data_IF_044814777378
#
_entry.id   IF_044814777378
#
_cell.length_a   1.000
_cell.length_b   1.000
_cell.length_c   1.000
_cell.angle_alpha   90.00
_cell.angle_beta   90.00
_cell.angle_gamma   90.00
#
_symmetry.space_group_name_H-M   'P 1'
#
loop_
_entity.id
_entity.type
_entity.pdbx_description
1 polymer ?
#
# COMPACT_ATOMS: atom_id res chain seq x y z
N UNK A 1 17.28 33.22 -5.08
CA UNK A 1 17.35 31.45 -5.39
C UNK A 1 17.36 30.96 -3.70
N UNK A 2 16.65 30.52 -3.03
CA UNK A 2 16.64 29.64 -2.08
C UNK A 2 17.80 28.73 -2.15
N UNK A 3 19.01 28.70 -1.47
CA UNK A 3 19.87 27.43 -1.63
C UNK A 3 18.98 26.39 -0.88
N UNK A 4 19.29 25.23 -1.34
CA UNK A 4 18.92 23.91 -1.07
C UNK A 4 19.55 23.32 -0.36
N UNK A 5 19.06 22.49 0.80
CA UNK A 5 19.53 21.65 1.76
C UNK A 5 20.88 20.99 1.03
N UNK A 6 22.17 21.10 2.24
CA UNK A 6 23.99 20.37 1.48
C UNK A 6 23.44 18.78 1.41
N UNK A 7 22.65 18.65 3.09
CA UNK A 7 22.38 17.38 2.51
C UNK A 7 21.04 15.97 2.63
N UNK A 8 21.49 15.47 2.67
CA UNK A 8 19.64 14.45 2.37
C UNK A 8 19.33 13.99 4.20
N UNK A 9 20.14 14.53 4.82
CA UNK A 9 19.44 13.91 6.52
C UNK A 9 18.56 15.75 6.83
N UNK A 10 19.55 16.68 6.47
CA UNK A 10 18.54 17.83 6.37
C UNK A 10 17.50 18.01 5.68
N UNK A 11 17.50 17.59 4.67
CA UNK A 11 15.90 17.75 3.15
C UNK A 11 15.22 16.92 4.25
N UNK A 12 16.03 15.61 5.13
CA UNK A 12 14.44 14.39 5.27
C UNK A 12 13.72 15.40 6.82
N UNK A 13 14.65 15.86 7.58
CA UNK A 13 14.39 16.15 8.84
C UNK A 13 13.19 17.47 8.55
N UNK A 14 13.53 18.30 7.51
CA UNK A 14 12.62 19.19 7.07
C UNK A 14 11.39 18.79 6.38
N UNK A 15 11.37 17.65 5.73
CA UNK A 15 10.57 17.04 5.04
C UNK A 15 9.37 16.09 6.58
N UNK A 16 9.73 15.60 6.97
CA UNK A 16 9.46 14.87 8.34
C UNK A 16 8.73 15.60 9.01
N UNK A 17 9.66 17.01 9.50
CA UNK A 17 8.45 18.70 10.51
C UNK A 17 7.88 18.99 9.46
N UNK A 18 7.40 19.05 8.33
CA UNK A 18 6.24 19.29 7.38
C UNK A 18 5.22 18.30 7.21
N UNK A 19 5.15 17.00 7.99
CA UNK A 19 4.65 15.80 8.06
C UNK A 19 4.36 15.36 7.07
N UNK A 20 5.17 14.97 5.70
CA UNK A 20 4.63 14.76 4.46
C UNK A 20 5.03 13.34 4.87
N UNK A 21 3.94 12.45 4.56
CA UNK A 21 3.83 11.09 4.68
C UNK A 21 4.43 10.22 3.43
N UNK A 22 3.73 10.63 2.48
CA UNK A 22 3.74 10.16 0.68
C UNK A 22 4.49 11.19 -0.02
N UNK A 23 5.03 10.42 -0.98
CA UNK A 23 5.83 11.22 -2.30
C UNK A 23 4.86 12.36 -2.93
N UNK A 24 3.22 11.61 -3.29
CA UNK A 24 2.31 13.50 -3.79
C UNK A 24 2.15 14.35 -2.73
N UNK A 25 2.14 13.84 -1.37
CA UNK A 25 2.29 14.68 -0.18
C UNK A 25 3.46 15.62 -0.31
N UNK A 26 4.76 15.33 -0.38
CA UNK A 26 5.85 15.84 -0.86
C UNK A 26 6.00 16.89 -1.74
N UNK A 27 5.49 16.19 -2.96
CA UNK A 27 5.63 16.57 -4.38
C UNK A 27 4.74 18.14 -4.38
N UNK A 28 3.12 17.93 -3.87
CA UNK A 28 2.44 19.10 -3.72
C UNK A 28 2.62 19.92 -2.54
N UNK A 29 3.95 19.75 -1.68
CA UNK A 29 3.74 20.36 -0.48
C UNK A 29 5.17 20.82 -0.04
N UNK A 30 5.97 20.47 -0.88
CA UNK A 30 7.88 20.78 -0.74
C UNK A 30 7.81 22.52 -0.98
N UNK A 31 6.96 23.09 -1.83
CA UNK A 31 7.79 24.65 -1.32
C UNK A 31 7.39 25.24 -0.11
N UNK A 32 6.27 24.57 0.49
CA UNK A 32 6.50 25.43 1.88
C UNK A 32 7.73 25.62 2.95
N UNK A 33 8.55 24.45 2.47
CA UNK A 33 9.94 25.08 2.44
C UNK A 33 10.81 25.48 1.25
N UNK A 34 11.41 26.47 0.90
CA UNK A 34 11.92 26.69 -0.34
C UNK A 34 13.48 25.89 -0.32
N UNK A 35 14.09 25.42 0.81
CA UNK A 35 14.97 24.65 0.52
C UNK A 35 14.85 23.38 0.40
N UNK A 36 13.51 22.77 0.11
CA UNK A 36 13.38 21.43 -0.02
C UNK A 36 13.52 21.40 -1.55
N UNK A 37 14.04 20.32 -2.03
CA UNK A 37 14.18 20.37 -3.76
C UNK A 37 13.01 19.48 -3.94
N UNK A 38 12.47 19.98 -5.06
CA UNK A 38 11.71 19.43 -6.26
C UNK A 38 12.10 17.29 -6.37
N UNK A 39 13.12 17.69 -6.40
CA UNK A 39 13.62 16.01 -6.73
C UNK A 39 14.63 15.37 -6.07
N UNK A 40 14.38 15.51 -4.36
CA UNK A 40 15.67 14.71 -3.71
C UNK A 40 16.14 13.25 -4.00
N UNK A 41 15.34 12.44 -4.90
CA UNK A 41 16.50 11.73 -4.95
C UNK A 41 17.23 11.88 -6.65
N UNK A 42 16.79 12.92 -6.89
CA UNK A 42 18.32 12.83 -8.36
C UNK A 42 19.02 14.11 -7.49
N UNK A 43 18.78 15.16 -6.30
CA UNK A 43 20.18 15.77 -5.79
C UNK A 43 20.79 15.27 -5.01
N UNK A 44 20.25 14.06 -4.29
CA UNK A 44 21.13 13.70 -3.00
C UNK A 44 20.97 12.03 -3.96
N UNK A 45 21.50 11.79 -5.05
CA UNK A 45 21.42 10.66 -5.57
C UNK A 45 22.56 9.67 -4.90
N UNK A 46 23.49 10.15 -3.95
CA UNK A 46 24.41 9.66 -3.36
C UNK A 46 24.63 8.72 -2.26
N UNK A 47 23.62 9.04 -1.46
CA UNK A 47 22.74 8.83 -0.24
C UNK A 47 21.32 8.91 -0.31
N UNK A 48 20.72 8.58 -1.20
CA UNK A 48 19.63 8.20 -1.27
C UNK A 48 19.17 6.87 -1.43
N UNK A 49 18.26 6.15 -0.56
CA UNK A 49 17.62 5.26 -0.70
C UNK A 49 16.16 4.82 -0.95
N UNK A 50 15.54 5.59 -0.60
CA UNK A 50 13.83 5.53 -0.77
C UNK A 50 13.14 6.32 -0.13
N UNK A 51 12.28 6.94 -0.66
CA UNK A 51 10.52 7.83 0.04
C UNK A 51 10.44 7.26 0.91
N UNK A 52 10.54 6.34 1.59
CA UNK A 52 9.93 5.70 3.33
C UNK A 52 11.16 6.50 3.57
N UNK A 53 12.30 5.87 3.80
CA UNK A 53 13.75 6.62 4.64
C UNK A 53 13.53 7.82 4.75
N UNK A 54 13.29 8.26 3.38
CA UNK A 54 13.53 10.03 3.29
C UNK A 54 12.64 10.12 3.80
N UNK A 55 10.97 10.16 3.99
CA UNK A 55 10.19 10.69 4.89
C UNK A 55 9.64 10.11 6.28
N UNK A 56 11.18 9.11 6.62
CA UNK A 56 10.37 8.76 8.07
C UNK A 56 9.29 7.60 7.88
N UNK A 57 9.08 7.09 7.18
CA UNK A 57 7.54 6.16 7.05
C UNK A 57 7.94 4.70 6.97
N UNK A 58 6.78 3.85 7.59
CA UNK A 58 6.86 2.51 7.20
C UNK A 58 6.84 1.99 6.12
N UNK A 59 8.53 1.25 5.78
CA UNK A 59 8.72 0.63 4.54
C UNK A 59 7.68 -0.35 4.11
N UNK A 60 6.90 -0.61 3.54
CA UNK A 60 6.03 -1.32 2.94
C UNK A 60 5.86 -3.04 3.17
N UNK A 61 7.92 -3.87 3.40
CA UNK A 61 8.78 -4.11 3.33
C UNK A 61 8.18 -5.55 2.23
N UNK A 62 9.12 -6.65 1.85
CA UNK A 62 8.57 -7.92 1.20
C UNK A 62 7.14 -8.12 1.47
N UNK A 63 6.36 -8.25 0.20
CA UNK A 63 5.09 -8.64 0.49
C UNK A 63 4.98 -10.27 1.23
N UNK A 64 4.13 -10.98 1.65
CA UNK A 64 3.83 -12.24 2.10
C UNK A 64 4.49 -13.17 1.19
N UNK A 65 5.39 -13.90 1.06
CA UNK A 65 5.73 -14.93 0.38
C UNK A 65 4.87 -15.68 -0.28
N UNK A 66 3.59 -16.17 0.67
CA UNK A 66 3.08 -17.22 0.30
C UNK A 66 1.58 -16.72 0.18
N UNK A 67 0.89 -17.52 -0.70
CA UNK A 67 -1.18 -16.81 -0.77
C UNK A 67 -1.48 -17.57 0.40
N UNK A 68 -1.07 -18.11 1.77
CA UNK A 68 -1.51 -18.88 2.78
C UNK A 68 -1.22 -17.38 3.70
N UNK A 69 0.01 -17.02 3.74
CA UNK A 69 -0.05 -15.57 4.31
C UNK A 69 -0.72 -14.25 4.45
N UNK A 70 -0.76 -14.27 3.18
CA UNK A 70 -1.85 -13.18 2.87
C UNK A 70 -3.16 -13.47 2.69
N UNK A 71 -3.44 -14.30 2.40
CA UNK A 71 -4.84 -15.16 3.07
C UNK A 71 -5.18 -14.76 4.77
N UNK A 72 -4.69 -15.25 5.24
CA UNK A 72 -4.63 -15.40 6.66
C UNK A 72 -4.73 -13.81 6.81
N UNK A 73 -3.66 -13.06 6.52
CA UNK A 73 -3.69 -11.97 6.92
C UNK A 73 -4.86 -10.75 6.61
N UNK A 74 -5.14 -10.97 5.41
CA UNK A 74 -6.70 -10.71 4.80
C UNK A 74 -7.63 -11.04 5.50
N UNK A 75 -8.15 -11.99 5.74
CA UNK A 75 -8.86 -12.39 6.59
C UNK A 75 -9.21 -12.15 8.35
N UNK A 76 -7.48 -11.76 8.85
CA UNK A 76 -7.76 -10.96 9.92
C UNK A 76 -8.00 -9.60 10.04
N UNK A 77 -7.70 -8.89 8.92
CA UNK A 77 -8.61 -7.67 8.61
C UNK A 77 -9.85 -7.37 8.27
N UNK A 78 -10.56 -8.81 8.26
CA UNK A 78 -11.99 -8.82 8.25
C UNK A 78 -12.78 -8.31 6.37
N UNK A 79 -11.37 -8.74 5.51
CA UNK A 79 -11.77 -8.79 4.38
C UNK A 79 -12.92 -9.70 3.68
N UNK A 80 -13.98 -9.36 3.20
CA UNK A 80 -15.33 -11.02 3.10
C UNK A 80 -14.94 -10.96 1.40
N UNK A 81 -14.81 -9.41 0.74
CA UNK A 81 -15.35 -9.52 -0.64
C UNK A 81 -14.01 -8.82 -1.46
N UNK A 82 -13.29 -9.19 -2.33
CA UNK A 82 -12.99 -8.03 -3.68
C UNK A 82 -12.53 -6.66 -3.04
N UNK A 83 -13.87 -5.89 -2.79
CA UNK A 83 -13.76 -4.75 -2.81
C UNK A 83 -13.45 -3.78 -2.13
N UNK A 84 -14.17 -5.03 -0.57
CA UNK A 84 -13.16 -4.64 0.56
C UNK A 84 -11.92 -4.66 0.87
N UNK A 85 -11.29 -5.72 -0.28
CA UNK A 85 -10.11 -5.90 0.00
C UNK A 85 -9.14 -4.89 -0.95
N UNK A 86 -10.11 -4.72 -2.07
CA UNK A 86 -9.02 -3.21 -2.74
C UNK A 86 -8.90 -1.85 -1.99
N UNK A 87 -10.58 -1.36 -1.50
CA UNK A 87 -10.57 -0.30 -0.51
C UNK A 87 -9.28 -0.24 0.80
N UNK A 88 -8.87 -1.72 1.35
CA UNK A 88 -8.45 -1.86 2.61
C UNK A 88 -7.11 -2.33 2.88
N UNK A 89 -7.05 -2.79 1.96
CA UNK A 89 -5.61 -3.80 1.65
C UNK A 89 -4.13 -2.89 2.16
N UNK A 90 -4.13 -1.83 1.51
CA UNK A 90 -3.20 -0.79 2.41
C UNK A 90 -2.89 -0.94 3.88
N UNK A 91 -3.64 -0.90 4.82
CA UNK A 91 -3.86 -1.56 6.05
C UNK A 91 -2.49 -2.27 7.05
N UNK A 92 -2.59 -3.09 5.78
CA UNK A 92 -1.34 -4.26 6.30
C UNK A 92 -0.43 -3.66 4.94
N UNK A 93 0.93 -3.08 4.78
CA UNK A 93 1.62 -2.68 3.77
C UNK A 93 2.28 -4.03 3.21
N UNK A 94 2.22 -5.18 3.49
CA UNK A 94 2.71 -6.65 2.79
C UNK A 94 1.80 -7.08 1.85
N UNK A 95 0.79 -7.03 1.86
CA UNK A 95 -0.62 -7.28 1.53
C UNK A 95 -0.23 -6.67 -0.02
N UNK A 96 -0.60 -7.50 -1.30
CA UNK A 96 -0.31 -7.06 -2.45
C UNK A 96 -1.61 -6.61 -3.13
N UNK A 97 -1.45 -4.75 -3.74
CA UNK A 97 -2.52 -4.79 -4.26
C UNK A 97 -3.69 -5.81 -5.38
N UNK A 98 -2.89 -6.68 -5.99
CA UNK A 98 -3.20 -7.85 -7.01
C UNK A 98 -3.08 -8.78 -6.53
N UNK A 99 -3.10 -9.61 -4.93
CA UNK A 99 -2.79 -11.04 -5.09
C UNK A 99 -2.87 -12.21 -6.25
N UNK A 100 -3.64 -11.93 -7.30
CA UNK A 100 -4.15 -13.11 -8.18
C UNK A 100 -3.33 -12.84 -9.03
N UNK A 101 -2.47 -11.71 -9.34
CA UNK A 101 -1.23 -11.38 -10.16
C UNK A 101 0.32 -11.95 -9.43
N UNK A 102 0.10 -11.50 -7.85
CA UNK A 102 1.29 -11.41 -7.14
C UNK A 102 1.58 -13.27 -6.91
N UNK A 103 0.75 -13.93 -6.77
CA UNK A 103 0.61 -15.50 -6.36
C UNK A 103 0.26 -16.19 -7.25
N UNK A 104 0.17 -15.84 -9.13
CA UNK A 104 -0.37 -16.62 -10.09
C UNK A 104 -0.37 -17.84 -10.40
N UNK A 105 1.41 -18.33 -9.75
CA UNK A 105 1.40 -20.24 -9.88
C UNK A 105 0.93 -20.63 -8.58
N UNK A 106 0.13 -19.99 -7.46
CA UNK A 106 -0.29 -21.29 -6.39
C UNK A 106 -1.84 -20.45 -6.40
N UNK A 107 -2.62 -19.62 -6.81
CA UNK A 107 -3.47 -19.07 -7.01
C UNK A 107 -4.74 -19.27 -7.33
N UNK A 108 -5.95 -19.45 -6.18
CA UNK A 108 -7.02 -20.70 -6.64
C UNK A 108 -7.77 -19.55 -7.69
N UNK A 109 -8.55 -18.64 -6.56
CA UNK A 109 -9.52 -17.82 -6.76
C UNK A 109 -9.44 -16.98 -5.54
N UNK A 110 -10.55 -15.85 -5.46
CA UNK A 110 -11.35 -15.10 -4.95
C UNK A 110 -11.31 -15.15 -3.38
N UNK A 111 -12.43 -16.22 -3.48
CA UNK A 111 -13.54 -17.38 -2.65
C UNK A 111 -12.63 -17.48 -1.85
N UNK A 112 -11.74 -18.82 -2.70
CA UNK A 112 -10.93 -19.44 -1.29
C UNK A 112 -9.90 -18.42 -0.71
N UNK A 113 -9.24 -17.18 -1.32
CA UNK A 113 -7.91 -16.09 -0.82
C UNK A 113 -8.79 -15.66 0.33
N UNK A 114 -10.19 -15.20 0.36
CA UNK A 114 -11.06 -14.60 1.80
C UNK A 114 -11.88 -15.66 2.28
N UNK A 115 -11.63 -16.94 2.09
CA UNK A 115 -12.50 -17.60 2.61
C UNK A 115 -14.12 -17.50 2.64
N UNK A 116 -14.60 -16.76 1.72
CA UNK A 116 -15.85 -16.80 1.26
C UNK A 116 -16.54 -17.91 0.72
N UNK A 117 -16.68 -19.07 1.86
CA UNK A 117 -17.86 -19.80 1.37
C UNK A 117 -19.11 -19.38 0.95
N UNK A 118 -19.03 -18.96 -0.29
CA UNK A 118 -20.72 -19.04 -0.65
C UNK A 118 -21.51 -19.63 -0.04
N UNK A 119 -22.21 -19.91 0.30
CA UNK A 119 -23.35 -20.26 0.79
C UNK A 119 -23.99 -20.39 -0.55
N UNK A 120 -24.29 -21.63 -1.40
CA UNK A 120 -24.61 -21.95 -2.33
C UNK A 120 -25.94 -21.73 -2.03
N UNK A 121 -27.05 -20.71 -1.76
CA UNK A 121 -28.28 -20.60 -1.76
C UNK A 121 -28.89 -21.08 -3.06
N UNK A 122 -29.15 -22.06 -3.21
CA UNK A 122 -30.21 -22.86 -4.67
C UNK A 122 -30.68 -22.16 -4.90
N UNK A 123 -30.95 -21.75 -6.12
CA UNK A 123 -32.31 -21.47 -6.59
C UNK A 123 -33.47 -21.82 -6.06
N UNK A 124 -33.60 -21.59 -4.97
CA UNK A 124 -35.70 -22.30 -4.92
C UNK A 124 -36.45 -21.46 -6.09
N UNK A 125 -35.93 -22.00 -7.17
CA UNK A 125 -36.96 -21.46 -8.13
C UNK A 125 -37.99 -22.89 -8.20
N UNK A 126 -39.62 -22.88 -7.51
CA UNK A 126 -40.50 -23.35 -8.88
C UNK A 126 -41.87 -22.88 -7.44
N UNK A 127 -42.89 -22.40 -8.74
CA UNK A 127 -44.18 -22.27 -7.98
C UNK A 127 -44.86 -22.83 -7.01
N UNK A 128 -45.60 -21.98 -6.28
CA UNK A 128 -47.09 -22.53 -6.26
C UNK A 128 -47.36 -21.80 -4.66
N UNK A 129 -48.54 -20.79 -5.36
CA UNK A 129 -49.73 -20.51 -4.61
C UNK A 129 -50.38 -19.91 -5.22
N UNK A 130 -51.63 -20.54 -6.03
CA UNK A 130 -52.84 -19.99 -6.43
C UNK A 130 -53.99 -19.70 -5.63
#
# INVERSE_FOLDING_TARGET
MATKYATLAEASEAAQRLEFKTQPEYKKGYKQDPKLPANPNQLYAGDWDDWYSFLGTEHPGEKYATVAEASEAAQRLGFEIRDEYNKGYKKDLKLPAAPDKHYAEDWADWPNFLRNERPREKYVTLAEAS
#
